data_IF_899152781787
#
_entry.id   IF_899152781787
#
_cell.length_a   1.000
_cell.length_b   1.000
_cell.length_c   1.000
_cell.angle_alpha   90.00
_cell.angle_beta   90.00
_cell.angle_gamma   90.00
#
_symmetry.space_group_name_H-M   'P 1'
#
loop_
_entity.id
_entity.type
_entity.pdbx_description
1 polymer ?
#
# COMPACT_ATOMS: atom_id res chain seq x y z
N UNK A 1 -35.40 33.76 0.85
CA UNK A 1 -35.46 32.57 1.43
C UNK A 1 -34.74 31.89 2.35
N UNK A 2 -35.02 31.91 4.08
CA UNK A 2 -34.64 31.49 4.98
C UNK A 2 -34.29 30.15 4.90
N UNK A 3 -32.79 29.64 5.06
CA UNK A 3 -32.07 28.72 5.00
C UNK A 3 -32.68 27.12 6.07
N UNK A 4 -32.82 27.99 7.35
CA UNK A 4 -33.68 27.33 8.22
C UNK A 4 -34.78 26.94 8.16
N UNK A 5 -36.00 26.40 7.16
CA UNK A 5 -36.75 26.42 6.46
C UNK A 5 -37.01 25.29 5.38
N UNK A 6 -35.67 25.17 4.92
CA UNK A 6 -35.34 23.85 4.46
C UNK A 6 -35.37 22.81 4.47
N UNK A 7 -36.54 21.77 4.03
CA UNK A 7 -36.77 20.61 4.68
C UNK A 7 -35.51 19.32 4.70
N UNK A 8 -34.69 19.62 3.75
CA UNK A 8 -33.15 19.03 4.11
C UNK A 8 -32.30 19.24 5.20
N UNK A 9 -32.57 20.72 5.22
CA UNK A 9 -31.71 20.80 6.57
C UNK A 9 -32.44 20.42 7.88
N UNK A 10 -33.43 20.29 7.91
CA UNK A 10 -35.01 19.98 9.31
C UNK A 10 -34.20 18.30 9.34
N UNK A 11 -33.76 17.81 8.23
CA UNK A 11 -34.08 16.43 8.35
C UNK A 11 -32.52 15.92 8.37
N UNK A 12 -31.28 16.28 7.72
CA UNK A 12 -29.69 16.24 8.22
C UNK A 12 -29.04 17.24 9.56
N UNK A 13 -29.81 17.99 10.26
CA UNK A 13 -30.03 18.87 11.51
C UNK A 13 -30.18 17.90 12.50
N UNK A 14 -31.12 16.96 12.54
CA UNK A 14 -31.81 16.52 13.61
C UNK A 14 -31.27 15.73 14.79
N UNK A 15 -30.06 15.10 14.15
CA UNK A 15 -29.53 14.10 14.70
C UNK A 15 -28.34 15.03 15.83
N UNK A 16 -28.05 16.23 15.14
CA UNK A 16 -26.95 16.79 15.72
C UNK A 16 -27.39 17.70 17.01
N UNK A 17 -29.01 18.07 17.25
CA UNK A 17 -30.01 19.28 18.09
C UNK A 17 -30.49 18.13 19.09
N UNK A 18 -29.83 16.76 19.44
CA UNK A 18 -30.59 16.22 20.63
C UNK A 18 -29.52 15.80 21.67
N UNK A 19 -28.62 16.98 22.04
CA UNK A 19 -27.88 16.62 23.28
C UNK A 19 -29.14 16.47 24.62
N UNK A 20 -28.98 15.14 24.89
CA UNK A 20 -29.41 15.16 26.44
C UNK A 20 -29.52 16.24 27.73
N UNK A 21 -30.69 16.40 28.06
CA UNK A 21 -30.53 18.06 28.79
C UNK A 21 -30.14 17.76 29.74
N UNK A 22 -28.40 18.22 30.16
CA UNK A 22 -28.00 19.07 30.66
C UNK A 22 -27.25 20.05 30.95
N UNK A 23 -27.98 21.29 31.24
CA UNK A 23 -27.56 22.62 31.60
C UNK A 23 -26.36 23.13 31.23
N UNK A 24 -26.73 24.53 30.80
CA UNK A 24 -25.78 25.08 30.35
C UNK A 24 -25.54 25.75 28.63
N UNK A 25 -26.58 26.80 28.71
CA UNK A 25 -26.22 27.23 27.19
C UNK A 25 -25.00 27.86 27.13
N UNK A 26 -24.05 27.45 26.31
CA UNK A 26 -22.99 27.39 25.86
C UNK A 26 -23.10 28.43 24.30
N UNK A 27 -23.09 29.83 24.38
CA UNK A 27 -23.24 30.31 22.62
C UNK A 27 -22.13 29.78 21.97
N UNK A 28 -23.04 28.51 21.14
CA UNK A 28 -21.69 28.39 20.23
C UNK A 28 -22.19 29.33 18.92
N UNK A 29 -20.56 30.00 18.37
CA UNK A 29 -20.72 30.95 17.55
C UNK A 29 -21.42 29.97 16.01
N UNK A 30 -22.00 30.51 15.19
CA UNK A 30 -22.11 29.97 13.48
C UNK A 30 -20.63 29.46 12.75
N UNK A 31 -19.56 29.94 13.26
CA UNK A 31 -18.17 29.14 13.13
C UNK A 31 -17.78 27.82 13.60
N UNK A 32 -18.41 27.88 14.89
CA UNK A 32 -18.24 26.83 15.95
C UNK A 32 -18.50 25.49 15.16
N UNK A 33 -20.49 25.67 14.69
CA UNK A 33 -21.13 24.46 14.31
C UNK A 33 -20.50 24.08 12.92
N UNK A 34 -20.13 25.04 12.05
CA UNK A 34 -19.32 24.63 10.62
C UNK A 34 -17.97 24.06 11.28
N UNK A 35 -17.01 24.40 11.64
CA UNK A 35 -16.26 24.02 11.93
C UNK A 35 -16.56 22.24 12.61
N UNK A 36 -17.02 22.41 13.34
CA UNK A 36 -17.71 20.71 14.03
C UNK A 36 -18.13 19.75 12.52
N UNK A 37 -18.82 20.60 11.91
CA UNK A 37 -19.75 20.08 10.48
C UNK A 37 -18.81 19.55 9.81
N UNK A 38 -17.36 20.34 9.16
CA UNK A 38 -16.44 19.84 8.12
C UNK A 38 -15.51 18.90 9.04
N UNK A 39 -15.32 19.03 10.23
CA UNK A 39 -14.42 17.68 11.08
C UNK A 39 -15.02 16.73 10.93
N UNK A 40 -16.21 16.53 11.26
CA UNK A 40 -17.63 15.31 10.84
C UNK A 40 -17.71 14.80 9.60
N UNK A 41 -17.32 15.58 8.85
CA UNK A 41 -17.31 15.61 7.24
C UNK A 41 -15.76 14.49 6.53
N UNK A 42 -15.09 15.24 7.07
CA UNK A 42 -13.85 14.37 7.29
C UNK A 42 -13.43 13.50 7.96
N UNK A 43 -14.14 13.09 8.75
CA UNK A 43 -13.73 11.68 9.83
C UNK A 43 -14.71 10.89 8.96
N UNK A 44 -15.52 11.22 8.49
CA UNK A 44 -16.57 10.28 7.66
C UNK A 44 -15.32 10.03 6.41
N UNK A 45 -14.83 10.63 5.79
CA UNK A 45 -14.06 10.07 4.28
C UNK A 45 -13.09 9.52 4.10
N UNK A 46 -13.02 8.53 3.24
CA UNK A 46 -12.04 7.23 3.34
C UNK A 46 -11.45 7.20 1.68
N UNK A 47 -10.45 6.58 1.31
CA UNK A 47 -9.67 6.42 0.12
C UNK A 47 -9.90 5.09 -0.31
N UNK A 48 -10.68 5.64 -1.54
CA UNK A 48 -10.17 4.08 -2.62
C UNK A 48 -9.40 4.35 -3.86
N UNK A 49 -8.35 3.20 -3.21
CA UNK A 49 -7.21 3.37 -3.62
C UNK A 49 -7.35 1.98 -5.04
N UNK A 50 -6.60 3.21 -6.27
CA UNK A 50 -6.78 2.46 -7.36
C UNK A 50 -5.09 2.08 -8.05
N UNK A 51 -4.27 2.68 -7.07
CA UNK A 51 -2.76 2.17 -7.18
C UNK A 51 -1.95 2.96 -6.44
N UNK A 52 -1.28 2.24 -5.55
CA UNK A 52 -0.66 2.54 -4.59
C UNK A 52 1.08 1.91 -4.58
N UNK A 53 2.04 2.75 -5.27
CA UNK A 53 3.12 2.19 -5.90
C UNK A 53 4.60 2.37 -5.31
N UNK A 54 5.37 1.85 -5.10
CA UNK A 54 6.92 1.70 -4.30
C UNK A 54 7.91 1.47 -5.38
N UNK A 55 9.01 2.57 -5.48
CA UNK A 55 9.95 2.43 -6.17
C UNK A 55 11.23 3.35 -5.83
N UNK A 56 12.12 3.32 -6.59
CA UNK A 56 13.59 3.67 -6.17
C UNK A 56 14.03 3.14 -4.25
N UNK A 57 13.97 2.39 -4.25
CA UNK A 57 14.47 2.13 -3.01
C UNK A 57 15.71 2.16 -2.17
N UNK A 58 15.94 2.63 -1.47
CA UNK A 58 17.41 2.86 -1.09
C UNK A 58 17.51 2.91 0.87
N UNK A 59 18.33 3.24 1.57
CA UNK A 59 18.27 2.90 3.12
C UNK A 59 17.76 3.40 3.50
N UNK A 60 17.07 4.70 3.86
CA UNK A 60 16.53 5.47 4.22
C UNK A 60 15.09 6.20 3.78
N UNK A 61 14.78 5.57 2.34
CA UNK A 61 13.88 6.23 1.50
C UNK A 61 13.17 5.65 0.43
N UNK A 62 12.54 5.77 0.07
CA UNK A 62 11.56 5.18 -1.30
C UNK A 62 11.09 6.46 -1.91
N UNK A 63 10.54 6.53 -3.34
CA UNK A 63 9.32 6.94 -4.08
C UNK A 63 8.64 6.33 -3.93
N UNK A 64 7.57 7.15 -3.53
CA UNK A 64 5.84 6.87 -3.55
C UNK A 64 5.07 7.53 -5.15
N UNK A 65 4.02 6.94 -5.56
CA UNK A 65 2.65 7.05 -6.35
C UNK A 65 1.76 6.72 -5.77
N UNK A 66 0.33 7.55 -5.43
CA UNK A 66 -0.84 7.18 -5.11
C UNK A 66 -1.87 7.63 -5.75
N UNK A 67 -2.60 6.68 -6.38
CA UNK A 67 -3.89 7.26 -7.17
C UNK A 67 -5.44 6.90 -6.83
N UNK A 68 -5.76 7.53 -6.02
CA UNK A 68 -7.27 7.25 -4.99
C UNK A 68 -8.37 7.89 -5.38
N UNK A 69 -9.41 7.80 -4.86
CA UNK A 69 -10.90 8.33 -5.35
C UNK A 69 -10.86 8.64 -3.63
N UNK A 70 -11.08 9.91 -3.33
CA UNK A 70 -11.62 10.77 -1.97
C UNK A 70 -13.32 10.74 -2.06
N UNK A 71 -13.81 9.47 -1.47
CA UNK A 71 -15.26 9.49 -1.16
C UNK A 71 -15.95 9.83 0.38
N UNK A 72 -17.38 10.13 0.35
CA UNK A 72 -17.57 9.97 2.03
C UNK A 72 -17.67 11.75 2.45
N UNK A 73 -16.72 12.49 1.86
CA UNK A 73 -16.57 13.88 2.12
C UNK A 73 -17.74 14.82 2.23
N UNK A 74 -19.44 13.87 2.08
CA UNK A 74 -20.46 14.40 2.14
C UNK A 74 -20.69 15.51 0.51
N UNK A 75 -22.15 16.75 1.11
CA UNK A 75 -22.65 17.40 -0.01
C UNK A 75 -22.30 18.16 -0.57
N UNK A 76 -21.31 18.73 0.63
CA UNK A 76 -20.80 20.21 0.88
C UNK A 76 -19.30 20.07 -0.46
N UNK A 77 -19.59 20.86 -1.12
CA UNK A 77 -17.75 20.70 -2.00
C UNK A 77 -16.93 21.71 -1.19
N UNK A 78 -16.08 21.22 -0.95
CA UNK A 78 -14.61 22.25 0.10
C UNK A 78 -13.65 21.83 -0.83
N UNK A 79 -12.35 22.73 -0.58
CA UNK A 79 -10.99 22.86 -0.85
C UNK A 79 -10.31 22.38 0.02
N UNK A 80 -9.93 21.64 0.36
CA UNK A 80 -9.08 21.40 1.08
C UNK A 80 -7.37 21.94 0.35
N UNK A 81 -6.95 22.76 1.36
CA UNK A 81 -5.74 23.31 1.02
C UNK A 81 -4.45 22.44 1.25
N UNK A 82 -3.40 22.22 -0.21
CA UNK A 82 -2.14 21.36 -0.24
C UNK A 82 -1.63 21.34 1.34
N UNK A 83 -0.90 20.58 1.81
CA UNK A 83 -0.51 20.21 3.15
C UNK A 83 0.30 18.76 2.65
N UNK A 84 1.48 19.12 4.50
CA UNK A 84 1.87 17.49 4.35
C UNK A 84 0.99 16.61 5.25
N UNK A 85 0.83 15.34 4.70
CA UNK A 85 0.43 14.44 5.51
C UNK A 85 1.60 13.58 6.46
N UNK A 86 1.65 13.06 7.64
CA UNK A 86 2.43 11.76 7.92
C UNK A 86 1.66 10.34 6.93
N UNK A 87 2.70 9.53 7.14
CA UNK A 87 2.65 8.44 6.79
C UNK A 87 2.39 7.41 8.04
N UNK A 88 1.26 6.70 8.30
CA UNK A 88 0.93 5.85 9.58
C UNK A 88 0.73 4.62 9.52
N UNK A 89 1.16 3.40 10.00
CA UNK A 89 0.83 2.14 9.80
C UNK A 89 0.67 2.01 11.46
N UNK A 90 -0.50 1.09 11.73
CA UNK A 90 -0.71 0.51 13.42
C UNK A 90 -0.64 2.28 14.35
N UNK A 91 -1.42 3.14 13.69
CA UNK A 91 -0.98 4.15 14.24
C UNK A 91 0.29 5.07 14.90
N UNK A 92 1.35 3.94 13.76
CA UNK A 92 3.13 4.49 14.49
C UNK A 92 3.45 5.49 13.17
N UNK A 93 4.17 6.63 13.06
CA UNK A 93 4.36 7.80 11.92
C UNK A 93 5.68 6.62 11.29
N UNK A 94 5.85 6.87 10.09
CA UNK A 94 7.23 6.40 9.78
C UNK A 94 7.78 7.33 8.45
N UNK A 95 6.62 8.16 7.94
CA UNK A 95 7.22 8.93 6.47
C UNK A 95 6.40 10.36 6.59
N UNK A 96 6.57 11.37 5.64
CA UNK A 96 5.72 12.33 5.27
C UNK A 96 5.72 12.16 3.82
N UNK A 97 4.49 12.80 2.92
CA UNK A 97 3.83 13.02 2.21
C UNK A 97 3.19 14.35 1.76
N UNK A 98 3.86 14.62 0.80
CA UNK A 98 2.71 15.80 0.27
C UNK A 98 1.78 15.94 -0.52
N UNK A 99 0.40 16.23 0.31
CA UNK A 99 -0.56 16.13 -0.43
C UNK A 99 -1.07 17.18 -1.17
N UNK A 100 -1.66 17.12 -2.50
CA UNK A 100 -1.84 18.47 -3.54
C UNK A 100 -3.23 19.31 -2.76
N UNK A 101 -3.63 20.55 -3.08
CA UNK A 101 -4.98 20.60 -3.28
C UNK A 101 -5.94 19.43 -3.61
N UNK A 102 -7.42 19.34 -2.82
CA UNK A 102 -8.15 18.49 -2.78
C UNK A 102 -9.47 19.34 -3.04
N UNK A 103 -10.18 19.36 -4.12
CA UNK A 103 -11.54 19.70 -4.52
C UNK A 103 -12.86 18.69 -4.11
N UNK A 104 -13.08 18.59 -2.90
CA UNK A 104 -14.51 17.52 -3.19
C UNK A 104 -15.74 17.69 -3.39
N UNK A 105 -16.04 16.68 -4.15
CA UNK A 105 -17.51 16.63 -4.51
C UNK A 105 -18.39 15.53 -4.05
N UNK A 106 -19.23 15.73 -3.97
CA UNK A 106 -20.81 14.72 -3.56
C UNK A 106 -20.35 13.08 -4.25
N UNK A 107 -20.43 13.31 -5.96
CA UNK A 107 -19.57 12.07 -6.16
C UNK A 107 -18.59 11.30 -6.01
N UNK A 108 -17.35 12.03 -4.89
CA UNK A 108 -16.61 11.69 -4.49
C UNK A 108 -15.29 12.33 -5.82
N UNK A 109 -13.87 12.32 -5.42
CA UNK A 109 -12.89 12.98 -6.32
C UNK A 109 -11.57 12.39 -6.43
N UNK A 110 -11.30 12.33 -7.72
CA UNK A 110 -9.69 11.79 -7.76
C UNK A 110 -9.10 12.53 -7.07
N UNK A 111 -7.95 11.90 -6.58
CA UNK A 111 -6.82 12.23 -5.58
C UNK A 111 -5.42 11.32 -6.51
N UNK A 112 -4.80 12.31 -6.51
CA UNK A 112 -3.20 11.97 -7.47
C UNK A 112 -2.37 12.66 -6.11
N UNK A 113 -1.47 11.59 -5.92
CA UNK A 113 0.07 11.95 -5.07
C UNK A 113 1.00 11.65 -5.89
N UNK A 114 1.41 12.74 -6.78
CA UNK A 114 2.67 11.95 -7.85
C UNK A 114 3.63 11.84 -7.21
N UNK A 115 4.63 10.77 -8.00
CA UNK A 115 5.79 10.61 -7.46
C UNK A 115 6.76 11.48 -6.77
N UNK A 116 6.91 11.16 -5.69
CA UNK A 116 8.28 11.53 -4.32
C UNK A 116 8.35 10.81 -3.60
N UNK A 117 9.31 11.68 -3.09
CA UNK A 117 10.83 10.86 -2.16
C UNK A 117 10.46 10.71 -1.10
N UNK A 118 9.82 9.55 0.01
CA UNK A 118 9.19 9.73 1.30
C UNK A 118 10.69 9.30 1.77
N UNK A 119 11.68 10.22 3.03
CA UNK A 119 12.35 9.69 4.29
C UNK A 119 11.48 8.91 4.86
N UNK A 120 12.35 8.12 5.17
CA UNK A 120 11.85 6.83 6.42
C UNK A 120 12.44 6.97 7.81
N UNK A 121 11.74 7.85 8.18
CA UNK A 121 11.60 8.46 9.71
C UNK A 121 11.49 7.14 10.90
N UNK A 122 11.27 6.03 10.79
CA UNK A 122 10.93 4.57 11.45
C UNK A 122 10.94 3.41 10.71
N UNK A 123 12.12 2.97 10.81
CA UNK A 123 12.71 1.88 9.90
C UNK A 123 11.97 0.72 10.52
N UNK A 124 11.08 0.64 11.58
CA UNK A 124 10.81 -0.86 12.05
C UNK A 124 9.08 -0.60 11.69
N UNK A 125 9.01 0.51 11.59
CA UNK A 125 7.28 0.37 11.34
C UNK A 125 7.39 0.13 9.55
N UNK A 126 8.17 1.11 9.12
CA UNK A 126 8.68 0.92 7.58
C UNK A 126 8.49 -0.88 7.09
N UNK A 127 9.57 -1.48 7.95
CA UNK A 127 9.24 -2.67 7.44
C UNK A 127 8.33 -3.74 7.76
N UNK A 128 7.74 -3.21 8.67
CA UNK A 128 6.44 -4.00 9.33
C UNK A 128 5.26 -3.92 8.04
N UNK A 129 4.99 -2.59 7.85
CA UNK A 129 4.39 -1.95 6.84
C UNK A 129 4.58 -2.73 5.13
N UNK A 130 6.07 -3.20 4.54
CA UNK A 130 5.84 -3.55 3.35
C UNK A 130 5.97 -4.97 3.86
N UNK A 131 6.52 -5.63 4.58
CA UNK A 131 6.14 -6.83 4.79
C UNK A 131 4.51 -7.24 4.60
N UNK A 132 3.33 -6.24 5.31
CA UNK A 132 2.32 -6.49 5.39
C UNK A 132 1.91 -6.13 4.31
N UNK A 133 2.11 -5.29 3.18
CA UNK A 133 1.96 -5.10 1.55
C UNK A 133 2.47 -6.69 1.14
N UNK A 134 3.28 -7.23 1.53
CA UNK A 134 3.66 -8.43 0.96
C UNK A 134 2.67 -10.09 1.28
N UNK A 135 2.95 -10.36 2.50
CA UNK A 135 2.59 -11.42 2.92
C UNK A 135 0.84 -11.29 3.18
N UNK A 136 -0.06 -10.26 3.88
CA UNK A 136 -1.11 -10.19 4.28
C UNK A 136 -2.55 -10.34 2.83
N UNK A 137 -3.61 -10.38 3.06
CA UNK A 137 -4.55 -10.60 1.68
C UNK A 137 -4.72 -9.15 1.65
N UNK A 138 -4.72 -8.03 3.06
CA UNK A 138 -5.47 -6.51 3.30
C UNK A 138 -4.45 -6.14 4.45
N UNK A 139 -4.19 -4.37 3.85
CA UNK A 139 -3.76 -4.19 5.21
C UNK A 139 -4.00 -2.53 4.78
N UNK A 140 -3.94 -1.81 5.74
CA UNK A 140 -4.13 -0.38 5.78
C UNK A 140 -3.35 0.81 6.21
N UNK A 141 -3.00 1.94 5.17
CA UNK A 141 -2.17 2.76 5.91
C UNK A 141 -3.16 3.92 5.60
N UNK A 142 -2.39 5.18 7.45
CA UNK A 142 -3.05 6.03 7.49
C UNK A 142 -2.67 7.83 7.23
N UNK A 143 -3.32 8.41 6.60
CA UNK A 143 -2.80 10.28 6.38
C UNK A 143 -3.06 10.62 7.53
N UNK A 144 -2.28 11.06 8.29
CA UNK A 144 -3.01 12.41 8.74
C UNK A 144 -2.12 13.56 8.85
N UNK A 145 -3.20 14.52 8.98
CA UNK A 145 -2.57 16.02 9.39
C UNK A 145 -3.30 16.45 10.44
N UNK A 146 -2.00 17.60 11.09
CA UNK A 146 -2.88 18.59 12.36
C UNK A 146 -3.08 19.82 11.45
N UNK A 147 -3.79 20.30 11.94
CA UNK A 147 -3.86 21.69 11.11
C UNK A 147 -4.19 21.97 9.31
N UNK A 148 -4.87 21.22 8.99
CA UNK A 148 -5.44 21.40 7.64
C UNK A 148 -6.27 22.29 7.51
N UNK A 149 -6.17 23.22 6.36
CA UNK A 149 -6.84 24.28 6.13
C UNK A 149 -7.85 23.73 5.10
N UNK A 150 -9.16 24.05 5.63
CA UNK A 150 -10.40 23.53 4.88
C UNK A 150 -11.47 24.79 4.28
N UNK A 151 -11.66 25.59 2.78
CA UNK A 151 -12.41 26.40 2.37
C UNK A 151 -13.72 25.52 2.13
N UNK A 152 -15.09 26.17 2.40
CA UNK A 152 -16.31 25.69 2.29
C UNK A 152 -17.37 26.99 2.64
N UNK A 153 -18.00 26.67 0.91
CA UNK A 153 -19.18 28.05 1.65
C UNK A 153 -18.60 29.54 2.11
N UNK A 154 -17.52 29.80 1.69
CA UNK A 154 -16.98 31.05 1.81
C UNK A 154 -16.45 31.64 2.98
N UNK A 155 -16.15 30.56 4.03
CA UNK A 155 -15.02 30.37 5.27
C UNK A 155 -14.17 29.34 4.67
N UNK A 156 -13.23 29.63 5.77
CA UNK A 156 -11.68 28.73 5.96
C UNK A 156 -11.91 28.60 7.11
N UNK A 157 -11.46 27.03 8.07
CA UNK A 157 -11.28 26.27 9.07
C UNK A 157 -10.14 25.51 9.23
N UNK A 158 -9.76 25.56 10.76
CA UNK A 158 -8.56 24.65 10.58
C UNK A 158 -8.86 23.27 10.82
N UNK A 159 -8.61 22.24 10.32
CA UNK A 159 -9.44 20.86 10.86
C UNK A 159 -7.95 19.74 11.07
N UNK A 160 -8.53 18.71 12.07
CA UNK A 160 -6.95 17.41 11.78
C UNK A 160 -7.90 16.61 10.41
N UNK A 161 -7.02 15.81 9.79
CA UNK A 161 -7.18 15.23 8.93
C UNK A 161 -6.69 13.84 9.13
N UNK A 162 -7.98 12.91 9.11
CA UNK A 162 -7.14 11.11 9.21
C UNK A 162 -7.83 10.65 7.99
N UNK A 163 -7.11 10.17 7.22
CA UNK A 163 -8.03 9.14 6.19
C UNK A 163 -7.18 8.06 6.36
N UNK A 164 -7.76 6.82 6.61
CA UNK A 164 -7.77 5.47 6.26
C UNK A 164 -7.61 5.15 5.05
N UNK A 165 -6.53 4.09 4.89
CA UNK A 165 -6.28 4.27 3.22
C UNK A 165 -6.12 2.84 3.31
N UNK A 166 -7.44 1.68 2.89
CA UNK A 166 -7.42 0.13 2.98
C UNK A 166 -7.06 -0.19 1.35
N UNK A 167 -6.00 -1.31 2.20
CA UNK A 167 -4.90 -1.68 0.66
C UNK A 167 -5.25 -3.24 0.42
N UNK A 168 -5.84 -3.40 -0.51
CA UNK A 168 -5.82 -4.44 -1.17
C UNK A 168 -4.66 -5.36 -1.31
N UNK A 169 -4.06 -5.55 -0.07
CA UNK A 169 -2.57 -6.24 -0.16
C UNK A 169 -1.94 -7.82 -1.36
N UNK A 170 -0.97 -7.70 -1.59
CA UNK A 170 -0.56 -8.61 -2.80
C UNK A 170 -1.42 -10.09 -2.10
N UNK A 171 -1.45 -10.41 -0.67
CA UNK A 171 -1.98 -12.09 -0.48
C UNK A 171 -0.88 -12.90 -0.60
N UNK A 172 0.13 -12.84 0.02
CA UNK A 172 1.58 -13.74 -0.58
C UNK A 172 2.26 -13.33 -2.13
N UNK A 173 3.56 -14.29 -2.57
CA UNK A 173 3.48 -14.41 -4.19
C UNK A 173 3.29 -15.70 -4.40
N UNK A 174 1.76 -15.12 -4.99
CA UNK A 174 1.13 -15.79 -6.14
C UNK A 174 1.78 -16.47 -7.35
N UNK A 175 3.33 -16.88 -6.69
CA UNK A 175 4.09 -17.22 -7.77
C UNK A 175 4.18 -18.81 -8.33
N UNK A 176 3.72 -19.18 -9.52
CA UNK A 176 3.38 -20.40 -9.99
C UNK A 176 4.43 -20.20 -11.16
N UNK A 177 5.38 -21.46 -11.04
CA UNK A 177 5.93 -22.39 -12.29
C UNK A 177 5.42 -22.46 -13.02
N UNK A 178 5.92 -21.44 -14.30
CA UNK A 178 5.55 -21.47 -15.96
C UNK A 178 6.26 -22.61 -16.43
N UNK A 179 7.82 -21.90 -16.33
CA UNK A 179 8.26 -23.34 -16.96
C UNK A 179 9.99 -23.07 -16.57
N UNK A 180 10.42 -24.41 -16.84
CA UNK A 180 11.80 -24.62 -16.42
C UNK A 180 12.63 -25.08 -17.70
N UNK A 181 13.96 -24.30 -17.82
CA UNK A 181 15.24 -24.70 -18.76
C UNK A 181 16.22 -24.85 -18.08
N UNK A 182 16.93 -26.11 -18.62
CA UNK A 182 18.45 -26.47 -17.88
C UNK A 182 18.91 -26.78 -19.06
N UNK A 183 20.69 -26.45 -19.08
CA UNK A 183 21.21 -26.95 -19.96
C UNK A 183 23.16 -26.60 -19.43
N UNK A 184 23.69 -27.85 -18.79
CA UNK A 184 24.15 -28.73 -17.79
C UNK A 184 24.22 -27.90 -16.43
N UNK A 185 24.71 -26.98 -16.45
CA UNK A 185 24.34 -26.11 -14.88
C UNK A 185 23.76 -25.04 -14.35
N UNK A 186 23.42 -24.81 -15.53
CA UNK A 186 22.73 -23.53 -15.89
C UNK A 186 21.41 -23.61 -16.41
N UNK A 187 20.85 -22.98 -15.59
CA UNK A 187 18.95 -22.97 -15.12
C UNK A 187 18.56 -21.53 -15.35
N UNK A 188 17.18 -21.51 -16.20
CA UNK A 188 16.02 -20.78 -15.84
C UNK A 188 14.55 -21.40 -15.95
N UNK A 189 14.18 -20.46 -14.83
CA UNK A 189 12.84 -20.68 -14.30
C UNK A 189 12.16 -19.21 -14.83
N UNK A 190 11.11 -19.67 -15.36
CA UNK A 190 9.73 -18.71 -15.59
C UNK A 190 8.75 -18.62 -14.41
N UNK A 191 8.36 -17.81 -13.74
CA UNK A 191 7.41 -17.64 -13.03
C UNK A 191 5.99 -16.98 -13.76
N UNK A 192 4.61 -17.34 -13.38
CA UNK A 192 3.69 -16.26 -13.32
C UNK A 192 3.18 -15.58 -11.55
N UNK A 193 3.42 -14.57 -11.47
CA UNK A 193 3.30 -13.59 -10.13
C UNK A 193 1.58 -12.93 -11.33
N UNK A 194 0.84 -13.17 -9.83
CA UNK A 194 -0.43 -12.46 -10.04
C UNK A 194 -0.53 -12.02 -8.42
N UNK A 195 -1.26 -10.40 -8.97
CA UNK A 195 -1.35 -9.44 -7.87
C UNK A 195 -2.56 -8.97 -8.33
N UNK A 196 -3.64 -9.20 -7.86
CA UNK A 196 -4.72 -9.13 -8.44
C UNK A 196 -5.30 -7.18 -7.57
N UNK A 197 -4.09 -6.71 -6.45
CA UNK A 197 -4.72 -5.68 -5.94
C UNK A 197 -3.98 -4.21 -6.93
N UNK A 198 -4.42 -3.02 -5.90
CA UNK A 198 -3.54 -1.65 -6.92
C UNK A 198 -1.88 -1.43 -6.44
N UNK A 199 -1.43 -2.44 -5.32
CA UNK A 199 -0.18 -2.43 -4.71
C UNK A 199 1.19 -2.56 -5.75
N UNK A 200 1.41 -1.84 -5.94
CA UNK A 200 3.34 -2.03 -6.91
C UNK A 200 4.30 -2.08 -6.34
N UNK A 201 5.25 -2.96 -6.38
CA UNK A 201 6.61 -2.57 -5.69
C UNK A 201 7.62 -3.00 -6.43
N UNK A 202 8.29 -2.29 -6.35
CA UNK A 202 9.65 -2.42 -7.77
C UNK A 202 10.88 -3.17 -6.81
N UNK A 203 11.54 -4.24 -6.72
CA UNK A 203 12.38 -4.64 -6.28
C UNK A 203 13.69 -4.45 -6.81
N UNK A 204 13.95 -4.03 -7.83
CA UNK A 204 14.94 -4.76 -8.97
C UNK A 204 15.38 -5.82 -9.05
N UNK A 205 17.00 -6.09 -9.32
CA UNK A 205 17.33 -7.19 -9.71
C UNK A 205 17.56 -8.15 -8.13
N UNK A 206 16.79 -8.88 -7.94
CA UNK A 206 17.02 -9.89 -6.89
C UNK A 206 17.64 -11.18 -6.95
N UNK A 207 17.81 -12.13 -5.72
CA UNK A 207 18.48 -12.94 -5.69
C UNK A 207 17.80 -13.94 -5.02
N UNK A 208 17.27 -15.36 -5.47
CA UNK A 208 16.71 -16.01 -5.00
C UNK A 208 17.29 -17.40 -4.50
N UNK A 209 16.83 -18.24 -4.00
CA UNK A 209 17.37 -19.46 -3.39
C UNK A 209 16.20 -20.39 -3.96
N UNK A 210 16.56 -21.47 -4.28
CA UNK A 210 15.47 -22.53 -4.62
C UNK A 210 15.81 -23.76 -3.67
N UNK A 211 14.98 -24.18 -3.01
CA UNK A 211 15.44 -25.32 -2.16
C UNK A 211 14.64 -26.01 -2.45
N UNK A 212 15.09 -27.93 -1.88
CA UNK A 212 13.94 -28.72 -2.10
C UNK A 212 12.97 -29.38 -0.82
N UNK A 213 12.17 -30.01 -0.90
CA UNK A 213 11.52 -30.40 0.69
C UNK A 213 11.97 -30.74 1.48
N UNK A 214 13.57 -30.87 1.13
CA UNK A 214 14.27 -30.71 2.41
C UNK A 214 15.36 -29.77 3.08
N UNK A 215 14.78 -28.49 2.49
CA UNK A 215 15.32 -27.35 3.00
C UNK A 215 16.68 -26.89 2.42
N UNK A 216 17.13 -28.05 1.45
CA UNK A 216 18.56 -27.92 0.81
C UNK A 216 18.46 -26.97 -0.67
N UNK A 217 19.33 -26.15 -0.40
CA UNK A 217 19.30 -25.22 -1.48
C UNK A 217 19.66 -26.12 -2.79
N UNK A 218 18.86 -26.26 -3.86
CA UNK A 218 19.18 -26.53 -5.11
C UNK A 218 19.66 -25.79 -6.37
N UNK A 219 19.11 -24.75 -6.11
CA UNK A 219 20.18 -23.24 -7.10
C UNK A 219 19.79 -21.88 -6.69
N UNK A 220 20.82 -21.50 -7.30
CA UNK A 220 20.99 -19.99 -6.69
C UNK A 220 20.37 -19.35 -7.87
N UNK A 221 19.50 -18.45 -8.09
CA UNK A 221 18.89 -17.35 -9.16
C UNK A 221 18.44 -16.01 -8.64
N UNK A 222 18.54 -15.58 -9.75
CA UNK A 222 18.56 -14.02 -10.34
C UNK A 222 18.01 -13.63 -11.26
N UNK A 223 17.02 -12.30 -11.12
CA UNK A 223 16.06 -11.65 -11.79
C UNK A 223 15.91 -10.35 -11.19
N UNK A 224 14.93 -9.45 -12.45
CA UNK A 224 14.52 -8.59 -11.77
C UNK A 224 12.64 -9.19 -11.00
N UNK A 225 12.58 -8.59 -10.00
CA UNK A 225 11.08 -8.37 -9.61
C UNK A 225 10.68 -7.03 -9.16
N UNK A 226 9.48 -7.36 -10.30
CA UNK A 226 8.76 -6.03 -10.33
C UNK A 226 7.15 -6.61 -9.58
N UNK A 227 6.42 -6.68 -8.58
CA UNK A 227 5.23 -6.98 -8.23
C UNK A 227 4.55 -5.53 -9.25
N UNK A 228 3.20 -5.69 -10.32
CA UNK A 228 3.31 -4.96 -10.66
C UNK A 228 1.66 -5.32 -10.73
N UNK A 229 0.46 -4.56 -11.10
CA UNK A 229 -0.78 -5.04 -11.17
C UNK A 229 -1.18 -5.92 -12.31
N UNK A 230 -1.89 -7.10 -11.61
CA UNK A 230 -2.54 -7.76 -12.75
C UNK A 230 -1.83 -8.91 -12.74
N UNK A 231 -1.20 -9.79 -14.14
CA UNK A 231 -0.68 -10.69 -14.32
C UNK A 231 1.19 -10.53 -15.18
N UNK A 232 1.67 -10.84 -14.50
CA UNK A 232 3.40 -10.52 -14.56
C UNK A 232 3.89 -11.72 -14.84
N UNK A 233 5.06 -11.99 -15.57
CA UNK A 233 6.56 -13.55 -15.76
C UNK A 233 7.75 -12.53 -14.99
N UNK A 234 8.12 -14.01 -13.86
CA UNK A 234 9.57 -13.06 -13.74
C UNK A 234 10.21 -14.31 -14.71
N UNK A 235 11.34 -13.80 -14.37
CA UNK A 235 12.28 -14.56 -15.21
C UNK A 235 13.57 -14.67 -14.79
N UNK A 236 14.11 -16.30 -13.75
CA UNK A 236 15.37 -15.60 -12.91
C UNK A 236 16.21 -16.84 -13.54
N UNK A 237 17.53 -16.22 -13.96
CA UNK A 237 18.53 -17.45 -14.18
C UNK A 237 19.27 -17.79 -12.97
N UNK A 238 19.98 -18.84 -13.35
CA UNK A 238 21.16 -19.21 -12.17
C UNK A 238 21.79 -20.55 -12.37
N UNK A 239 22.14 -21.20 -11.32
CA UNK A 239 23.31 -22.45 -11.30
C UNK A 239 22.46 -23.63 -10.52
N UNK A 240 22.27 -24.59 -10.89
CA UNK A 240 22.24 -25.56 -10.15
C UNK A 240 22.88 -26.01 -9.06
N UNK A 241 22.70 -26.76 -8.16
CA UNK A 241 24.11 -27.74 -7.11
C UNK A 241 23.15 -29.37 -7.51
N UNK A 242 24.08 -30.17 -8.40
CA UNK A 242 23.84 -31.61 -8.23
C UNK A 242 23.79 -32.56 -7.13
N UNK A 243 23.84 -32.48 -5.85
CA UNK A 243 24.20 -33.10 -4.88
C UNK A 243 22.73 -33.28 -4.18
N UNK A 244 22.24 -32.31 -4.29
CA UNK A 244 21.17 -32.42 -3.78
C UNK A 244 19.42 -33.32 -3.76
N UNK A 245 18.95 -33.71 -3.07
CA UNK A 245 18.12 -34.63 -2.57
C UNK A 245 16.87 -34.81 -3.45
N UNK A 246 16.47 -35.17 -4.38
CA UNK A 246 15.40 -35.29 -5.20
C UNK A 246 14.11 -34.60 -4.26
N UNK A 247 13.43 -33.92 -4.53
CA UNK A 247 11.60 -33.81 -4.43
C UNK A 247 10.49 -33.09 -5.26
N UNK A 248 9.87 -33.73 -5.34
CA UNK A 248 8.66 -32.78 -6.12
C UNK A 248 7.75 -31.63 -5.15
N UNK A 249 8.36 -31.14 -3.88
CA UNK A 249 7.97 -30.01 -3.33
C UNK A 249 9.23 -29.02 -3.84
N UNK A 250 9.24 -28.03 -4.01
CA UNK A 250 10.26 -26.90 -4.10
C UNK A 250 9.51 -25.45 -3.88
N UNK A 251 10.45 -24.55 -2.69
CA UNK A 251 10.59 -23.64 -2.26
C UNK A 251 11.47 -22.49 -2.82
N UNK A 252 10.92 -21.45 -3.02
CA UNK A 252 11.65 -20.00 -3.90
C UNK A 252 11.49 -18.79 -2.54
N UNK A 253 12.95 -18.96 -2.31
CA UNK A 253 12.69 -18.06 -1.07
C UNK A 253 13.81 -16.64 -2.03
N UNK A 254 13.39 -15.80 -1.81
CA UNK A 254 14.17 -14.34 -1.92
C UNK A 254 15.09 -14.06 -0.44
N UNK A 255 16.55 -13.62 -1.07
CA UNK A 255 17.80 -13.81 0.32
C UNK A 255 18.56 -12.79 -0.06
N UNK A 256 18.32 -12.16 -1.28
CA UNK A 256 18.69 -10.24 -1.13
C UNK A 256 18.58 -9.65 -2.93
N UNK A 257 19.38 -8.93 -3.14
CA UNK A 257 19.21 -7.66 -3.99
C UNK A 257 20.76 -7.36 -4.09
N UNK A 258 21.09 -7.14 -5.57
CA UNK A 258 21.99 -6.56 -6.03
C UNK A 258 22.69 -5.65 -6.07
N UNK A 259 21.88 -4.83 -6.63
CA UNK A 259 22.40 -3.11 -6.27
C UNK A 259 22.30 -2.64 -5.48
N UNK A 260 21.47 -2.27 -4.23
CA UNK A 260 21.83 -1.54 -2.97
C UNK A 260 21.74 -2.14 -1.99
N UNK A 261 22.81 -3.22 -1.81
CA UNK A 261 22.58 -3.84 -0.86
C UNK A 261 22.18 -3.10 1.01
N UNK A 262 22.66 -2.21 1.07
CA UNK A 262 21.67 -0.94 1.94
C UNK A 262 20.18 -0.95 2.25
N UNK A 263 19.61 -1.17 0.86
CA UNK A 263 18.66 -0.84 0.51
C UNK A 263 17.78 -1.84 1.54
N UNK A 264 16.80 -1.40 2.14
CA UNK A 264 15.56 -1.99 2.52
C UNK A 264 15.16 -3.15 2.21
N UNK A 265 15.19 -3.67 0.76
CA UNK A 265 14.71 -4.36 -0.28
C UNK A 265 15.33 -5.37 0.43
N UNK A 266 16.80 -5.23 0.82
CA UNK A 266 17.56 -6.27 1.42
C UNK A 266 16.83 -7.37 1.90
N UNK A 267 16.04 -6.51 3.26
CA UNK A 267 15.37 -7.42 4.63
C UNK A 267 14.27 -7.66 3.43
N UNK A 268 13.22 -7.06 3.00
CA UNK A 268 11.58 -7.09 2.40
C UNK A 268 11.65 -8.45 1.19
N UNK A 269 12.82 -8.51 1.03
CA UNK A 269 12.77 -9.64 -0.68
C UNK A 269 12.97 -11.11 0.51
N UNK A 270 13.23 -11.18 1.82
CA UNK A 270 12.56 -12.49 2.72
C UNK A 270 11.50 -12.78 2.41
N UNK A 271 10.50 -11.87 2.60
CA UNK A 271 9.13 -11.88 2.67
C UNK A 271 8.49 -12.62 1.45
N UNK A 272 9.21 -12.70 0.32
CA UNK A 272 9.11 -13.53 -0.82
C UNK A 272 9.42 -14.61 -0.99
N UNK A 273 7.92 -15.95 -0.48
CA UNK A 273 8.54 -17.06 -0.17
C UNK A 273 7.32 -17.80 -0.54
N UNK A 274 7.49 -18.62 -1.57
CA UNK A 274 6.83 -19.28 -2.44
C UNK A 274 7.19 -21.22 -2.42
N UNK A 275 6.21 -21.50 -1.86
CA UNK A 275 6.23 -23.30 -2.27
C UNK A 275 4.48 -23.80 -3.34
N UNK A 276 5.77 -24.53 -4.43
CA UNK A 276 5.03 -25.16 -4.98
C UNK A 276 5.53 -26.76 -5.23
N UNK A 277 4.60 -27.55 -6.44
CA UNK A 277 4.73 -28.62 -6.41
C UNK A 277 5.38 -28.51 -8.15
N UNK A 278 6.29 -29.43 -8.23
CA UNK A 278 6.92 -29.60 -9.47
C UNK A 278 6.25 -30.51 -10.39
N UNK A 279 5.35 -30.24 -11.12
CA UNK A 279 5.37 -31.29 -12.70
C UNK A 279 6.03 -32.33 -13.16
N UNK A 280 6.25 -33.79 -12.85
CA UNK A 280 7.43 -34.55 -13.25
C UNK A 280 8.33 -34.20 -14.21
N UNK A 281 7.74 -33.64 -14.81
CA UNK A 281 8.58 -33.51 -16.14
C UNK A 281 9.94 -32.11 -15.73
N UNK A 282 9.51 -31.55 -14.52
CA UNK A 282 10.40 -30.31 -14.56
C UNK A 282 11.42 -31.11 -12.91
N UNK A 283 10.93 -31.89 -12.58
CA UNK A 283 11.45 -33.18 -11.63
C UNK A 283 12.58 -33.13 -11.62
N UNK A 284 12.42 -34.03 -13.31
CA UNK A 284 13.83 -34.84 -13.77
C UNK A 284 14.66 -33.74 -14.73
N UNK A 285 14.40 -32.67 -14.88
CA UNK A 285 14.98 -31.34 -15.23
C UNK A 285 16.03 -30.73 -14.41
N UNK A 286 15.77 -30.88 -12.97
CA UNK A 286 16.25 -30.64 -11.89
C UNK A 286 17.44 -31.46 -11.22
N UNK A 287 17.38 -33.03 -11.74
CA UNK A 287 18.22 -34.27 -10.51
C UNK A 287 19.04 -34.69 -11.79
N UNK A 288 19.18 -33.95 -12.91
CA UNK A 288 19.39 -34.68 -14.24
C UNK A 288 21.07 -33.77 -14.50
#
# INVERSE_FOLDING_TARGET
MNISDSPLFKEYARPVLNPEARRGRAMYSPLGILDTTIQYLLDLAKLEVTRFKISDAAENSFCLTIESRLVGTGTVSTTIDAMNADLSFNGTKFGKVKLPEIQTSFWGTKLVIQEQRIDITNRATYHTFVRSLIVDDETSLQLESNGCTVRALGTSSTCDLHLDMPLKAVGGPRIALKKLSRSGENMTTTFNLNNPGPVEIDHGTCIFELHNGHSETQAELKGELNIARGQSEVILHGTTRNDVVPSHRTRLVGVGVEGNKKSWLSETIREVDAVFDLEPKYAELLWR
#
